data_IF_525878232570
#
_entry.id   IF_525878232570
#
_cell.length_a   1.000
_cell.length_b   1.000
_cell.length_c   1.000
_cell.angle_alpha   90.00
_cell.angle_beta   90.00
_cell.angle_gamma   90.00
#
_symmetry.space_group_name_H-M   'P 1'
#
loop_
_entity.id
_entity.type
_entity.pdbx_description
1 polymer ?
#
# COMPACT_ATOMS: atom_id res chain seq x y z
N UNK A 1 -54.24 14.46 9.69
CA UNK A 1 -53.76 13.51 9.86
C UNK A 1 -53.16 12.44 8.86
N UNK A 2 -53.34 12.37 7.66
CA UNK A 2 -53.56 11.53 6.24
C UNK A 2 -51.84 12.30 5.73
N UNK A 3 -51.34 13.37 5.94
CA UNK A 3 -50.62 14.26 5.26
C UNK A 3 -48.94 13.45 5.84
N UNK A 4 -49.42 13.60 7.48
CA UNK A 4 -47.60 13.33 8.26
C UNK A 4 -47.70 11.27 8.30
N UNK A 5 -48.64 10.72 8.00
CA UNK A 5 -48.38 9.31 7.89
C UNK A 5 -47.76 9.30 6.51
N UNK A 6 -48.04 9.82 5.23
CA UNK A 6 -47.62 9.55 4.01
C UNK A 6 -45.66 10.12 4.29
N UNK A 7 -45.37 11.26 4.92
CA UNK A 7 -44.03 11.60 5.08
C UNK A 7 -43.23 10.31 5.63
N UNK A 8 -43.78 9.59 6.81
CA UNK A 8 -42.81 8.46 7.29
C UNK A 8 -43.06 7.78 6.24
N UNK A 9 -43.58 6.61 5.67
CA UNK A 9 -43.80 6.47 4.48
C UNK A 9 -42.57 6.20 3.94
N UNK A 10 -42.44 7.84 3.34
CA UNK A 10 -41.12 7.83 2.22
C UNK A 10 -40.34 8.11 2.76
N UNK A 11 -39.93 8.41 3.94
CA UNK A 11 -38.73 8.72 4.79
C UNK A 11 -38.35 7.28 4.91
N UNK A 12 -39.23 6.11 5.38
CA UNK A 12 -39.00 5.01 5.40
C UNK A 12 -38.29 3.95 4.31
N UNK A 13 -39.41 4.31 3.33
CA UNK A 13 -38.96 3.75 1.80
C UNK A 13 -37.91 4.20 1.41
N UNK A 14 -37.24 6.01 1.46
CA UNK A 14 -35.81 6.42 0.90
C UNK A 14 -34.58 5.78 1.80
N UNK A 15 -34.97 5.56 3.42
CA UNK A 15 -34.07 5.03 3.77
C UNK A 15 -33.38 3.79 3.59
N UNK A 16 -34.40 2.95 2.93
CA UNK A 16 -34.55 1.03 2.83
C UNK A 16 -34.10 1.16 1.61
N UNK A 17 -33.63 1.89 0.39
CA UNK A 17 -33.59 2.16 -0.77
C UNK A 17 -32.11 2.84 -0.67
N UNK A 18 -31.39 3.86 0.60
CA UNK A 18 -30.09 3.71 0.57
C UNK A 18 -28.99 2.67 1.43
N UNK A 19 -29.97 1.85 1.61
CA UNK A 19 -29.02 0.60 2.46
C UNK A 19 -28.64 -0.48 1.24
N UNK A 20 -29.23 -0.11 -0.19
CA UNK A 20 -28.71 -1.31 -1.66
C UNK A 20 -27.42 -1.29 -1.65
N UNK A 21 -26.35 -0.78 -0.99
CA UNK A 21 -24.87 -0.65 -1.15
C UNK A 21 -24.58 -2.08 -1.79
N UNK A 22 -24.48 -2.37 -3.29
CA UNK A 22 -23.48 -2.83 -3.88
C UNK A 22 -22.55 -4.07 -3.10
N UNK A 23 -23.14 -5.32 -3.75
CA UNK A 23 -22.56 -6.77 -3.21
C UNK A 23 -21.48 -6.72 -4.10
N UNK A 24 -20.63 -6.01 -4.09
CA UNK A 24 -18.90 -6.63 -4.82
C UNK A 24 -18.74 -7.54 -4.01
N UNK A 25 -18.34 -8.54 -4.30
CA UNK A 25 -17.85 -9.79 -3.59
C UNK A 25 -16.61 -9.80 -4.12
N UNK A 26 -15.13 -9.10 -3.70
CA UNK A 26 -14.08 -9.04 -4.23
C UNK A 26 -13.24 -10.14 -4.55
N UNK A 27 -12.89 -10.44 -5.81
CA UNK A 27 -12.36 -12.14 -6.04
C UNK A 27 -10.82 -12.03 -5.18
N UNK A 28 -10.32 -13.31 -4.96
CA UNK A 28 -9.06 -13.33 -4.12
C UNK A 28 -8.18 -12.96 -4.81
N UNK A 29 -8.24 -12.27 -6.17
CA UNK A 29 -7.21 -11.83 -7.09
C UNK A 29 -7.46 -10.36 -6.66
N UNK A 30 -8.47 -9.51 -6.57
CA UNK A 30 -8.62 -8.23 -6.13
C UNK A 30 -7.85 -7.94 -4.54
N UNK A 31 -8.25 -9.10 -3.97
CA UNK A 31 -7.75 -8.68 -2.62
C UNK A 31 -6.11 -8.46 -2.41
N UNK A 32 -5.96 -9.90 -2.50
CA UNK A 32 -4.40 -9.54 -2.94
C UNK A 32 -3.71 -8.59 -3.35
N UNK A 33 -3.72 -8.22 -4.65
CA UNK A 33 -3.55 -6.77 -5.26
C UNK A 33 -3.86 -5.52 -4.50
N UNK A 34 -5.13 -5.66 -3.59
CA UNK A 34 -5.04 -4.08 -2.85
C UNK A 34 -3.93 -4.65 -1.47
N UNK A 35 -3.81 -5.95 -0.91
CA UNK A 35 -2.90 -6.01 0.39
C UNK A 35 -1.46 -5.85 -0.39
N UNK A 36 -1.07 -5.89 -1.68
CA UNK A 36 0.04 -5.60 -2.33
C UNK A 36 0.29 -4.24 -2.23
N UNK A 37 -0.68 -3.33 -2.22
CA UNK A 37 -0.47 -2.02 -3.25
C UNK A 37 -0.57 -1.23 -1.48
N UNK A 38 -1.33 -1.88 -0.92
CA UNK A 38 -1.14 -1.07 0.60
C UNK A 38 0.23 -1.36 1.38
N UNK A 39 1.07 -2.76 1.24
CA UNK A 39 2.31 -2.79 1.68
C UNK A 39 3.35 -1.85 0.45
N UNK A 40 2.89 -1.84 -0.24
CA UNK A 40 4.28 -0.88 -1.30
C UNK A 40 3.87 0.68 -0.88
N UNK A 41 2.94 1.06 -0.61
CA UNK A 41 2.42 2.72 -0.06
C UNK A 41 2.84 2.77 1.29
N UNK A 42 2.74 1.41 2.25
CA UNK A 42 3.22 1.33 3.81
C UNK A 42 5.26 1.83 4.00
N UNK A 43 5.86 0.74 2.88
CA UNK A 43 7.09 1.03 2.83
C UNK A 43 7.34 2.13 2.34
N UNK A 44 6.94 2.28 0.72
CA UNK A 44 7.55 3.83 0.57
C UNK A 44 6.86 5.50 1.28
N UNK A 45 6.26 5.18 2.15
CA UNK A 45 6.08 5.99 3.34
C UNK A 45 6.92 5.98 4.41
N UNK A 46 7.64 4.80 4.62
CA UNK A 46 8.53 4.66 5.38
C UNK A 46 9.52 5.02 5.22
N UNK A 47 10.63 5.01 3.78
CA UNK A 47 11.36 5.00 2.77
C UNK A 47 10.99 7.19 3.12
N UNK A 48 9.98 7.68 2.57
CA UNK A 48 9.99 8.76 2.46
C UNK A 48 10.45 9.49 3.89
N UNK A 49 9.99 9.43 4.71
CA UNK A 49 10.22 9.63 6.40
C UNK A 49 11.79 9.75 6.65
N UNK A 50 12.62 8.94 5.78
CA UNK A 50 14.36 9.16 5.95
C UNK A 50 14.55 10.79 5.28
N UNK A 51 15.87 11.01 5.77
CA UNK A 51 16.36 12.37 5.41
C UNK A 51 16.90 12.06 4.04
N UNK A 52 16.17 13.12 3.22
CA UNK A 52 16.92 12.60 1.57
C UNK A 52 18.17 13.11 1.28
N UNK A 53 18.88 13.77 2.55
CA UNK A 53 19.74 14.44 2.25
C UNK A 53 21.27 13.88 2.82
N UNK A 54 20.98 12.90 3.53
CA UNK A 54 21.93 12.03 4.51
C UNK A 54 22.93 11.06 3.50
N UNK A 55 23.75 10.88 3.37
CA UNK A 55 24.75 10.12 2.77
C UNK A 55 25.47 9.31 3.66
N UNK A 56 25.57 8.24 3.15
CA UNK A 56 26.13 7.01 4.11
C UNK A 56 27.66 6.28 2.67
N UNK A 57 28.73 6.39 3.61
CA UNK A 57 29.89 5.74 2.76
C UNK A 57 29.35 4.03 2.71
N UNK A 58 29.35 3.75 1.66
CA UNK A 58 29.11 2.02 1.19
C UNK A 58 30.62 2.00 0.64
N UNK A 59 31.23 1.03 0.85
CA UNK A 59 32.79 0.57 0.03
C UNK A 59 32.78 -0.38 0.11
N UNK A 60 33.39 -1.40 -1.22
CA UNK A 60 33.89 -2.46 -1.35
C UNK A 60 35.06 -2.44 -0.25
N UNK A 61 34.70 -4.07 0.58
CA UNK A 61 36.39 -3.84 1.37
C UNK A 61 36.85 -4.54 0.61
N UNK A 62 37.44 -4.18 -0.88
CA UNK A 62 38.54 -4.97 -1.61
C UNK A 62 39.47 -3.72 -1.77
N UNK A 63 40.82 -4.08 -1.21
CA UNK A 63 41.59 -3.51 -1.26
C UNK A 63 42.26 -3.36 -2.89
N UNK A 64 42.66 -2.16 -3.59
CA UNK A 64 43.84 -2.37 -4.68
C UNK A 64 44.84 -2.63 -4.31
N UNK A 65 45.88 -3.77 -5.69
CA UNK A 65 46.89 -3.78 -5.22
C UNK A 65 47.74 -2.18 -4.69
N UNK A 66 47.64 -1.06 -5.00
CA UNK A 66 48.30 -0.17 -4.55
C UNK A 66 47.86 0.34 -2.94
N UNK A 67 47.20 -1.01 -1.98
CA UNK A 67 46.61 -0.69 -0.21
C UNK A 67 45.12 0.68 -0.44
N UNK A 68 45.09 1.56 -1.64
CA UNK A 68 44.04 2.14 -1.18
C UNK A 68 42.66 1.56 -1.64
N UNK A 69 41.81 2.34 -0.65
CA UNK A 69 40.26 1.42 -0.99
C UNK A 69 38.86 2.23 -1.32
N UNK A 70 38.58 2.18 -2.51
CA UNK A 70 37.76 2.75 -3.32
C UNK A 70 35.89 2.53 -2.43
N UNK A 71 35.91 3.70 -1.43
CA UNK A 71 34.27 3.77 -0.47
C UNK A 71 33.53 4.70 -1.69
N UNK A 72 32.08 4.15 -1.77
CA UNK A 72 31.37 4.84 -2.96
C UNK A 72 30.16 5.68 -1.90
N UNK A 73 29.99 6.91 -1.89
CA UNK A 73 28.95 7.74 -1.53
C UNK A 73 27.72 7.43 -1.75
N UNK A 74 26.85 6.49 -1.41
CA UNK A 74 25.19 6.34 -1.59
C UNK A 74 24.36 7.35 -0.89
N UNK A 75 23.15 7.51 -1.42
CA UNK A 75 22.03 8.38 -0.45
C UNK A 75 21.65 7.02 0.63
N UNK A 76 21.44 7.60 1.41
CA UNK A 76 21.20 6.65 2.50
C UNK A 76 19.58 6.66 2.67
N UNK A 77 18.77 7.07 2.04
CA UNK A 77 17.06 7.12 1.57
C UNK A 77 16.98 6.38 0.67
N UNK A 78 16.60 5.01 0.76
CA UNK A 78 16.53 4.01 -0.60
C UNK A 78 17.64 2.96 -0.90
N UNK A 79 18.54 3.09 0.58
CA UNK A 79 20.01 2.04 0.98
C UNK A 79 19.35 0.82 1.27
N UNK A 80 19.81 -0.49 1.08
CA UNK A 80 19.77 -1.66 1.64
C UNK A 80 20.28 -1.39 3.40
N UNK A 81 21.12 -0.89 3.82
CA UNK A 81 21.21 -0.29 5.16
C UNK A 81 19.89 1.13 5.82
N UNK A 82 19.36 1.45 4.89
CA UNK A 82 18.35 2.05 5.50
C UNK A 82 16.96 1.37 5.69
N UNK A 83 16.93 0.79 4.71
CA UNK A 83 16.10 0.19 4.49
C UNK A 83 15.31 -1.54 4.91
N UNK A 84 16.54 -1.71 5.29
CA UNK A 84 16.14 -3.57 6.56
C UNK A 84 15.26 -3.70 7.02
N UNK A 85 16.07 -2.30 7.99
CA UNK A 85 15.20 -2.22 9.23
C UNK A 85 13.81 -2.32 9.31
N UNK A 86 13.68 -0.89 8.93
CA UNK A 86 12.38 -0.69 8.84
C UNK A 86 10.98 -1.42 7.92
N UNK A 87 11.57 -1.92 7.15
CA UNK A 87 10.69 -3.25 6.33
C UNK A 87 10.77 -4.37 6.91
N UNK A 88 11.51 -5.07 8.01
CA UNK A 88 12.05 -5.73 8.64
C UNK A 88 10.99 -5.91 9.52
N UNK A 89 11.43 -5.03 10.62
CA UNK A 89 10.89 -4.62 11.95
C UNK A 89 8.99 -4.23 11.91
N UNK A 90 8.82 -3.59 10.69
CA UNK A 90 8.00 -2.60 10.66
C UNK A 90 6.27 -3.18 9.31
N UNK A 91 7.12 -3.60 8.53
CA UNK A 91 6.02 -3.54 7.70
C UNK A 91 5.65 -4.86 7.53
N UNK A 92 6.71 -6.31 7.17
CA UNK A 92 6.46 -7.55 7.50
C UNK A 92 5.10 -8.07 8.76
N UNK A 93 5.39 -7.69 10.10
CA UNK A 93 4.42 -8.14 11.14
C UNK A 93 3.35 -7.17 10.85
N UNK A 94 3.01 -5.90 10.00
CA UNK A 94 1.76 -5.10 9.65
C UNK A 94 1.14 -6.14 8.83
N UNK A 95 1.50 -6.91 8.00
CA UNK A 95 0.83 -8.01 7.07
C UNK A 95 -0.04 -8.61 7.14
N UNK A 96 0.18 -9.22 8.94
CA UNK A 96 -0.39 -10.46 9.55
C UNK A 96 -1.48 -10.00 10.03
N UNK A 97 -1.60 -8.39 10.10
CA UNK A 97 -2.87 -7.91 10.37
C UNK A 97 -4.12 -7.39 9.35
N UNK A 98 -3.60 -8.41 7.79
CA UNK A 98 -3.94 -7.78 6.69
C UNK A 98 -5.18 -8.84 6.16
N UNK A 99 -4.28 -10.62 6.79
CA UNK A 99 -5.15 -11.61 6.94
C UNK A 99 -6.76 -11.48 7.97
N UNK A 100 -5.95 -10.85 8.93
CA UNK A 100 -7.47 -11.31 9.90
C UNK A 100 -8.28 -9.85 9.97
N UNK A 101 -8.08 -8.68 9.31
CA UNK A 101 -8.71 -7.95 9.33
C UNK A 101 -10.06 -8.56 7.85
N UNK A 102 -9.73 -9.51 6.61
CA UNK A 102 -10.33 -10.07 5.91
C UNK A 102 -11.48 -10.94 6.71
N UNK A 103 -11.29 -11.78 7.55
CA UNK A 103 -12.34 -12.67 8.44
C UNK A 103 -13.22 -11.64 9.03
N UNK A 104 -12.92 -10.23 9.82
CA UNK A 104 -14.22 -9.28 10.04
C UNK A 104 -14.60 -8.32 9.05
N UNK A 105 -14.58 -8.60 8.12
CA UNK A 105 -15.39 -7.76 7.03
C UNK A 105 -15.00 -6.14 7.05
N UNK A 106 -13.99 -5.70 7.96
CA UNK A 106 -13.63 -4.47 8.02
C UNK A 106 -12.82 -4.10 6.54
N UNK A 107 -12.57 -4.23 5.52
CA UNK A 107 -12.32 -3.55 4.43
C UNK A 107 -12.90 -2.18 3.95
N UNK A 108 -12.20 -1.39 4.08
CA UNK A 108 -13.19 -0.11 3.13
C UNK A 108 -12.59 -0.13 1.43
N UNK A 109 -13.39 -0.70 1.27
CA UNK A 109 -13.20 -0.82 -0.51
C UNK A 109 -13.14 0.75 -1.16
N UNK A 110 -11.77 1.01 -1.18
CA UNK A 110 -11.33 1.88 -1.87
C UNK A 110 -12.48 1.63 -3.83
N UNK A 111 -12.78 1.73 -4.59
CA UNK A 111 -13.52 1.71 -5.57
C UNK A 111 -12.39 1.15 -6.23
N UNK A 112 -12.26 -0.42 -6.96
CA UNK A 112 -11.26 -0.28 -7.71
C UNK A 112 -11.17 0.06 -9.23
N UNK A 113 -10.38 0.91 -9.46
CA UNK A 113 -9.87 1.26 -10.88
C UNK A 113 -8.87 0.65 -11.29
N UNK A 114 -9.18 -0.58 -12.33
CA UNK A 114 -8.00 -0.69 -12.84
C UNK A 114 -7.32 -0.14 -13.96
N UNK A 115 -6.45 0.60 -13.72
CA UNK A 115 -5.69 1.73 -15.18
C UNK A 115 -5.57 0.42 -15.96
N UNK A 116 -5.88 0.89 -17.47
CA UNK A 116 -5.56 0.23 -18.39
C UNK A 116 -3.89 -0.01 -18.36
N UNK A 117 -3.29 -1.00 -17.98
CA UNK A 117 -2.15 -1.38 -17.81
C UNK A 117 -1.17 -1.46 -20.25
N UNK A 118 -1.54 -0.51 -20.62
CA UNK A 118 -0.99 -0.14 -21.95
C UNK A 118 0.75 -0.91 -21.85
N UNK A 119 0.66 -2.16 -21.56
CA UNK A 119 1.60 -2.77 -22.15
C UNK A 119 2.40 -2.14 -23.27
N UNK A 120 3.47 -1.19 -23.19
CA UNK A 120 4.47 -1.25 -24.19
C UNK A 120 5.48 -2.23 -24.46
N UNK A 121 4.91 -3.21 -25.45
CA UNK A 121 6.11 -4.04 -25.92
C UNK A 121 6.92 -2.92 -26.75
N UNK A 122 7.88 -2.98 -26.17
CA UNK A 122 8.79 -2.34 -27.23
C UNK A 122 9.51 -3.80 -27.65
N UNK A 123 9.31 -3.84 -29.00
CA UNK A 123 10.07 -5.12 -29.46
C UNK A 123 11.61 -4.88 -29.79
N UNK A 124 12.36 -5.58 -29.23
CA UNK A 124 13.84 -5.92 -30.05
C UNK A 124 14.00 -7.25 -29.52
#
# INVERSE_FOLDING_TARGET
MRSTSIVFILFRLHCSFLSTTSLCNPTMKEIKCEVCRALVKESVDLIAKADPKKRIPVGSFRLRADGTQEQKAVLYAGSETHDARPLGTGVVPSLDNYDSGYSQGKWRADPCQPEPRTLRKTER
#
